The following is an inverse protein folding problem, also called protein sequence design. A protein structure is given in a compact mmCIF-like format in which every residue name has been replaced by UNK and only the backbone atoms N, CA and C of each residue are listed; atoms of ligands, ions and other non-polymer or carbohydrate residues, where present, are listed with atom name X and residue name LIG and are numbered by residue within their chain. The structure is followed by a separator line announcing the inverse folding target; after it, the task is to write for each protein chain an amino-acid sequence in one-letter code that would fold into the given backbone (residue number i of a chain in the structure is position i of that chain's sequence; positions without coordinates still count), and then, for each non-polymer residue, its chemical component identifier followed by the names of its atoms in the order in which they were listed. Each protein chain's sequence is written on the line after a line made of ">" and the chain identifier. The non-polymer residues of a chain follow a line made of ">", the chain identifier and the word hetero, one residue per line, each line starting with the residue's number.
data_IF_215015943694
#
_entry.id   IF_215015943694
#
_cell.length_a   1.000
_cell.length_b   1.000
_cell.length_c   1.000
_cell.angle_alpha   90.00
_cell.angle_beta   90.00
_cell.angle_gamma   90.00
#
_symmetry.space_group_name_H-M   'P 1'
#
loop_
_entity.id
_entity.type
_entity.pdbx_description
1 polymer ?
#
# COMPACT_ATOMS: atom_id res chain seq x y z
N UNK A 1 7.88 7.57 -5.51
CA UNK A 1 7.11 6.37 -5.79
C UNK A 1 5.93 6.36 -6.50
N UNK A 2 5.73 5.57 -7.23
CA UNK A 2 4.42 6.22 -8.05
C UNK A 2 3.58 4.83 -8.14
N UNK A 3 2.30 4.61 -7.40
CA UNK A 3 1.25 3.68 -7.59
C UNK A 3 0.37 3.61 -8.38
N UNK A 4 -0.02 2.96 -9.49
CA UNK A 4 -1.09 3.09 -10.36
C UNK A 4 -2.28 2.26 -9.83
N UNK A 5 -3.29 3.64 -9.16
CA UNK A 5 -4.60 2.71 -9.25
C UNK A 5 -5.24 2.90 -11.12
N UNK A 6 -6.05 1.84 -10.92
CA UNK A 6 -6.23 1.96 -11.70
C UNK A 6 -8.28 2.33 -11.51
N UNK A 7 -8.59 3.13 -12.31
CA UNK A 7 -10.21 3.38 -12.11
C UNK A 7 -10.81 2.57 -13.38
N UNK A 8 -11.50 1.51 -13.31
CA UNK A 8 -12.50 0.84 -13.73
C UNK A 8 -13.56 1.41 -14.74
N UNK A 9 -13.16 2.66 -15.46
CA UNK A 9 -14.50 3.43 -15.87
C UNK A 9 -14.23 2.81 -17.56
N UNK A 10 -14.54 1.98 -18.19
CA UNK A 10 -14.37 1.90 -19.37
C UNK A 10 -15.68 2.72 -20.22
N UNK A 11 -16.02 4.08 -19.99
CA UNK A 11 -16.11 4.64 -21.32
C UNK A 11 -15.97 6.41 -21.75
N UNK A 12 -14.74 6.43 -22.25
CA UNK A 12 -14.48 7.74 -22.38
C UNK A 12 -13.89 7.83 -24.02
N UNK A 13 -14.49 8.12 -24.98
CA UNK A 13 -13.76 8.53 -26.28
C UNK A 13 -12.58 9.58 -26.34
N UNK A 14 -11.40 8.99 -26.80
CA UNK A 14 -10.16 9.39 -26.86
C UNK A 14 -10.06 11.29 -26.96
N UNK A 15 -10.28 11.85 -26.10
CA UNK A 15 -10.18 13.34 -26.33
C UNK A 15 -8.43 13.35 -26.86
N UNK A 16 -7.89 13.83 -27.98
CA UNK A 16 -6.61 14.84 -28.09
C UNK A 16 -6.09 15.54 -27.07
N UNK A 17 -6.84 15.85 -25.80
CA UNK A 17 -5.69 16.61 -25.10
C UNK A 17 -5.00 15.96 -23.96
N UNK A 18 -4.12 16.28 -24.08
CA UNK A 18 -3.07 16.33 -22.80
C UNK A 18 -3.39 16.63 -21.71
N UNK A 19 -3.75 15.67 -21.10
CA UNK A 19 -4.88 16.15 -19.68
C UNK A 19 -2.91 16.54 -18.78
N UNK A 20 -3.23 17.39 -18.18
CA UNK A 20 -1.93 17.84 -17.34
C UNK A 20 -1.73 16.75 -16.17
N UNK A 21 -0.47 16.46 -16.30
CA UNK A 21 0.01 15.39 -15.43
C UNK A 21 0.50 15.80 -13.73
N UNK A 22 -1.22 15.73 -13.27
CA UNK A 22 -1.45 16.06 -11.96
C UNK A 22 -0.73 15.10 -11.09
N UNK A 23 0.55 15.88 -10.12
CA UNK A 23 1.10 14.85 -9.11
C UNK A 23 0.01 14.46 -8.32
N UNK A 24 -0.44 13.86 -8.31
CA UNK A 24 -0.94 13.20 -6.95
C UNK A 24 -0.18 12.75 -6.06
N UNK A 25 -0.86 13.87 -4.65
CA UNK A 25 0.01 13.74 -3.12
C UNK A 25 -0.93 12.86 -2.82
N UNK A 26 -0.51 11.62 -2.41
CA UNK A 26 -1.16 10.53 -1.64
C UNK A 26 -0.67 10.17 -0.27
N UNK A 27 -1.92 9.89 0.87
CA UNK A 27 -1.22 9.42 2.23
C UNK A 27 -2.02 7.91 1.64
N UNK A 28 -1.19 7.21 2.41
CA UNK A 28 -1.27 5.70 2.22
C UNK A 28 -1.65 5.18 3.61
N UNK A 29 -2.50 4.42 4.24
CA UNK A 29 -2.55 3.82 5.27
C UNK A 29 -2.52 2.08 5.20
N UNK A 30 -1.99 1.37 5.56
CA UNK A 30 -1.66 -0.32 5.28
C UNK A 30 -2.11 -0.69 6.71
N UNK A 31 -2.92 -1.65 6.73
CA UNK A 31 -3.49 -2.75 7.29
C UNK A 31 -3.69 -2.42 8.86
N UNK A 32 -3.57 -2.20 9.81
CA UNK A 32 -4.02 -1.99 10.86
C UNK A 32 -5.05 -2.69 12.09
N UNK A 33 -5.67 -2.82 12.79
CA UNK A 33 -6.67 -3.20 13.60
C UNK A 33 -8.33 -2.95 13.36
N UNK A 34 -9.06 -3.43 12.95
CA UNK A 34 -10.53 -3.81 12.85
C UNK A 34 -10.84 -4.62 13.64
N UNK A 35 -12.53 -4.45 13.42
CA UNK A 35 -13.26 -5.36 15.11
C UNK A 35 -12.80 -6.62 15.21
N UNK A 36 -12.59 -7.33 13.97
CA UNK A 36 -12.48 -8.91 14.40
C UNK A 36 -10.51 -9.43 14.15
N UNK A 37 -10.14 -8.25 14.19
CA UNK A 37 -8.60 -8.53 13.99
C UNK A 37 -7.73 -7.57 13.03
N UNK A 38 -6.24 -8.15 13.23
CA UNK A 38 -5.82 -6.91 12.15
C UNK A 38 -5.96 -7.55 10.35
N UNK A 39 -6.21 -6.02 9.83
CA UNK A 39 -6.74 -6.33 8.11
C UNK A 39 -5.20 -6.31 7.41
N UNK A 40 -5.79 -6.69 6.11
CA UNK A 40 -4.91 -5.46 5.26
C UNK A 40 -5.30 -4.96 4.10
N UNK A 41 -6.41 -4.32 4.35
CA UNK A 41 -6.92 -2.93 3.96
C UNK A 41 -5.88 -2.03 3.95
N UNK A 42 -6.19 -1.38 2.87
CA UNK A 42 -5.32 -0.31 2.61
C UNK A 42 -6.12 1.14 2.26
N UNK A 43 -6.10 2.16 3.28
CA UNK A 43 -6.60 3.49 3.04
C UNK A 43 -5.75 4.37 2.06
N UNK A 44 -6.38 4.86 1.31
CA UNK A 44 -5.63 5.86 0.45
C UNK A 44 -6.72 7.47 0.34
N UNK A 45 -6.08 8.12 0.92
CA UNK A 45 -6.77 9.16 0.59
C UNK A 45 -5.63 10.11 -0.93
N UNK A 46 -6.50 10.93 -1.54
CA UNK A 46 -6.35 11.71 -2.19
C UNK A 46 -6.06 13.10 -1.73
N UNK A 47 -4.89 13.68 -1.56
CA UNK A 47 -5.45 15.08 -0.80
C UNK A 47 -5.69 16.43 -2.04
N UNK A 48 -5.72 16.03 -2.91
CA UNK A 48 -6.07 16.64 -4.05
C UNK A 48 -7.65 17.03 -3.88
N UNK A 49 -7.97 15.63 -4.12
CA UNK A 49 -9.87 15.50 -4.27
C UNK A 49 -10.14 15.72 -2.80
N UNK A 50 -9.44 15.24 -1.67
CA UNK A 50 -9.83 15.14 -0.13
C UNK A 50 -10.58 13.75 -0.30
N UNK A 51 -10.92 12.91 -0.75
CA UNK A 51 -11.22 11.54 -0.63
C UNK A 51 -10.44 10.48 -0.14
N UNK A 52 -10.93 9.80 0.41
CA UNK A 52 -10.32 8.60 1.21
C UNK A 52 -11.23 7.43 -0.12
N UNK A 53 -10.41 6.56 -0.02
CA UNK A 53 -10.50 5.26 -1.60
C UNK A 53 -10.07 4.12 -0.48
N UNK A 54 -10.56 2.84 -0.05
CA UNK A 54 -10.35 1.99 0.37
C UNK A 54 -10.27 0.48 -0.22
N UNK A 55 -9.55 0.08 -0.40
CA UNK A 55 -8.82 -1.06 -0.77
C UNK A 55 -8.50 -1.99 -0.34
N UNK A 56 -7.98 -3.65 -1.22
CA UNK A 56 -7.22 -4.64 -0.30
C UNK A 56 -5.86 -4.50 -0.90
N UNK A 57 -5.22 -4.69 0.11
CA UNK A 57 -3.54 -4.53 -0.97
C UNK A 57 -3.54 -5.63 -1.59
N UNK A 58 -3.01 -4.88 -2.74
CA UNK A 58 -2.70 -5.58 -4.28
C UNK A 58 -1.82 -6.67 -3.46
N UNK A 59 -1.73 -8.07 -4.35
CA UNK A 59 -1.08 -9.22 -4.21
C UNK A 59 -0.65 -9.75 -3.18
N UNK A 60 -0.62 -9.12 -1.91
CA UNK A 60 -0.86 -10.19 -0.56
C UNK A 60 -1.84 -10.18 0.24
N UNK A 61 -2.49 -10.72 0.77
CA UNK A 61 -3.17 -11.81 1.48
C UNK A 61 -2.84 -11.56 3.31
N UNK A 62 -2.13 -11.11 3.71
CA UNK A 62 -0.85 -11.20 4.66
C UNK A 62 -1.63 -9.70 5.65
N UNK A 63 -2.78 -10.36 6.64
CA UNK A 63 -3.34 -9.03 7.58
C UNK A 63 -2.09 -8.66 8.20
N UNK A 64 -1.99 -7.52 8.34
CA UNK A 64 -1.03 -6.83 9.94
C UNK A 64 -1.43 -5.50 10.46
N UNK A 65 -1.08 -5.60 11.75
CA UNK A 65 -1.00 -4.54 12.78
C UNK A 65 0.06 -3.95 13.66
N UNK A 66 0.05 -3.06 13.94
CA UNK A 66 1.60 -2.65 14.69
C UNK A 66 2.55 -2.56 14.26
N UNK A 67 2.71 -2.24 12.53
CA UNK A 67 4.06 -2.54 11.56
C UNK A 67 4.82 -1.50 12.07
N UNK A 68 5.90 -1.64 11.21
CA UNK A 68 6.34 0.21 10.62
C UNK A 68 6.07 0.19 8.91
N UNK A 69 6.15 1.51 8.35
CA UNK A 69 6.07 1.45 7.25
C UNK A 69 6.83 2.85 6.91
N UNK A 70 8.14 2.32 5.74
CA UNK A 70 8.34 3.52 5.21
C UNK A 70 8.74 3.59 3.41
N UNK A 71 9.24 4.74 2.96
CA UNK A 71 9.15 4.36 2.04
C UNK A 71 11.07 5.23 1.55
N UNK A 72 11.64 4.22 0.31
CA UNK A 72 13.02 4.47 0.47
C UNK A 72 13.32 4.02 -1.27
N UNK A 73 13.82 5.47 -1.79
CA UNK A 73 14.19 4.80 -3.51
C UNK A 73 13.01 4.12 -4.47
N UNK A 74 11.56 4.76 -4.48
CA UNK A 74 10.55 4.39 -4.71
C UNK A 74 10.17 2.67 -4.61
N UNK A 75 10.73 2.21 -3.22
CA UNK A 75 10.17 1.18 -2.41
C UNK A 75 9.82 1.48 -1.13
N UNK A 76 8.54 0.67 -1.01
CA UNK A 76 7.90 0.84 -0.05
C UNK A 76 8.00 -0.60 1.06
N UNK A 77 8.13 -0.32 2.10
CA UNK A 77 9.06 -0.99 3.35
C UNK A 77 7.85 -1.42 4.25
N UNK A 78 7.38 -2.51 4.65
CA UNK A 78 6.74 -2.84 6.21
C UNK A 78 7.87 -3.45 6.70
N UNK A 79 7.56 -3.52 8.07
CA UNK A 79 8.76 -4.45 8.83
C UNK A 79 7.77 -4.43 10.35
N UNK A 80 7.87 -5.87 10.52
CA UNK A 80 7.55 -6.31 11.54
C UNK A 80 6.13 -6.39 11.59
N UNK A 81 5.23 -6.53 12.41
CA UNK A 81 3.70 -6.32 12.68
C UNK A 81 3.14 -7.56 13.15
N UNK A 82 1.90 -7.69 13.50
CA UNK A 82 1.00 -8.99 14.06
C UNK A 82 0.06 -8.90 13.59
N UNK A 83 0.44 -10.40 13.13
CA UNK A 83 -1.06 -11.16 12.42
C UNK A 83 -2.49 -11.64 12.71
N UNK A 84 -2.24 -11.07 14.60
CA UNK A 84 -3.38 -11.77 15.25
C UNK A 84 -2.93 -12.79 15.81
N UNK A 85 -1.93 -13.79 15.93
CA UNK A 85 -1.56 -14.64 16.52
C UNK A 85 0.23 -14.48 17.41
N UNK A 86 0.99 -13.91 16.59
CA UNK A 86 2.23 -13.64 16.07
C UNK A 86 3.10 -12.66 15.88
N UNK A 87 3.75 -11.80 16.77
CA UNK A 87 4.55 -10.61 16.16
C UNK A 87 5.59 -11.52 14.61
N UNK A 88 6.00 -10.57 13.77
CA UNK A 88 6.89 -11.34 12.47
C UNK A 88 8.08 -10.45 12.50
N UNK A 89 9.23 -11.34 12.49
CA UNK A 89 10.42 -10.36 12.08
C UNK A 89 10.78 -9.87 10.76
N UNK A 90 9.63 -10.11 9.68
CA UNK A 90 9.94 -9.93 8.22
C UNK A 90 9.88 -8.67 8.12
N UNK A 91 10.52 -8.46 6.96
CA UNK A 91 10.82 -7.15 6.12
C UNK A 91 10.17 -7.32 4.58
N UNK A 92 9.33 -6.51 4.49
CA UNK A 92 8.52 -6.76 3.26
C UNK A 92 8.76 -5.43 2.22
N UNK A 93 9.04 -5.47 0.85
CA UNK A 93 9.23 -4.38 -0.01
C UNK A 93 8.22 -4.55 -1.10
N UNK A 94 7.42 -3.44 -1.69
CA UNK A 94 6.62 -3.14 -2.76
C UNK A 94 7.74 -2.53 -3.26
N UNK A 95 8.12 -3.22 -4.39
CA UNK A 95 8.61 -1.93 -5.88
C UNK A 95 7.89 -1.59 -6.29
N UNK A 96 7.42 -0.21 -6.82
CA UNK A 96 6.53 0.12 -7.83
C UNK A 96 6.73 0.42 -9.02
N UNK A 97 8.05 0.23 -9.37
CA UNK A 97 8.42 -0.13 -10.88
C UNK A 97 7.84 -1.31 -11.53
N UNK A 98 8.59 -2.42 -10.82
CA UNK A 98 8.06 -3.81 -10.97
C UNK A 98 6.23 -4.28 -10.68
N UNK A 99 5.52 -3.72 -9.43
CA UNK A 99 4.47 -4.02 -8.92
C UNK A 99 4.43 -4.96 -8.33
N UNK A 100 5.58 -5.56 -7.44
CA UNK A 100 5.61 -6.72 -7.22
C UNK A 100 6.03 -6.65 -4.88
N UNK A 101 5.17 -7.25 -4.84
CA UNK A 101 5.93 -6.92 -3.24
C UNK A 101 7.14 -8.54 -3.70
N UNK A 102 8.02 -8.72 -2.39
CA UNK A 102 9.24 -9.33 -2.13
C UNK A 102 9.03 -9.41 -0.92
N UNK A 103 10.05 -10.46 -0.25
CA UNK A 103 10.17 -10.72 1.43
C UNK A 103 11.76 -10.32 1.11
N UNK A 104 11.90 -9.54 2.12
CA UNK A 104 13.44 -9.58 2.10
C UNK A 104 13.66 -10.61 3.56
N UNK A 105 15.47 -10.06 3.71
CA UNK A 105 15.80 -11.00 4.83
C UNK A 105 15.60 -10.22 6.12
N UNK A 106 15.30 -10.84 7.49
CA UNK A 106 14.28 -11.09 8.41
C UNK A 106 15.14 -10.24 9.06
N UNK A 107 14.67 -9.48 10.42
CA UNK A 107 15.23 -8.87 11.29
C UNK A 107 15.74 -10.08 12.51
N UNK A 108 16.14 -9.76 13.59
CA UNK A 108 16.86 -11.07 14.05
C UNK A 108 15.58 -10.97 15.33
N UNK A 109 15.17 -10.21 15.90
CA UNK A 109 13.63 -10.32 16.66
C UNK A 109 12.59 -10.07 15.95
N UNK A 110 11.64 -10.67 16.23
CA UNK A 110 10.13 -10.23 15.79
C UNK A 110 9.59 -8.62 16.52
N UNK A 111 9.15 -8.14 16.27
CA UNK A 111 8.48 -6.81 16.41
C UNK A 111 7.25 -6.32 15.94
#
# INVERSE_FOLDING_TARGET
>A
FKINITDDDESTVWSTNTVPRIQRDLLIIIGGWEKNGPTNIVEILDINDRKWRRVKMLEDDRKVAYHECIVVKNKLYVIGGFEGTQYFNAVRCYDSETKKWCELAPMHHAR
#
